data_IF_164267735062
#
_entry.id   IF_164267735062
#
_cell.length_a   1.000
_cell.length_b   1.000
_cell.length_c   1.000
_cell.angle_alpha   90.00
_cell.angle_beta   90.00
_cell.angle_gamma   90.00
#
_symmetry.space_group_name_H-M   'P 1'
#
loop_
_entity.id
_entity.type
_entity.pdbx_description
1 polymer ?
#
# COMPACT_ATOMS: atom_id res chain seq x y z
N UNK A 1 12.61 -18.23 -39.50
CA UNK A 1 12.87 -18.27 -37.63
C UNK A 1 12.11 -16.85 -36.73
N UNK A 2 10.90 -16.28 -37.36
CA UNK A 2 10.73 -14.80 -36.48
C UNK A 2 9.52 -15.59 -35.51
N UNK A 3 9.94 -15.86 -33.78
CA UNK A 3 8.64 -16.79 -33.73
C UNK A 3 9.60 -16.30 -31.46
N UNK A 4 8.64 -15.74 -31.06
CA UNK A 4 8.53 -15.42 -29.36
C UNK A 4 9.66 -14.63 -28.86
N UNK A 5 9.70 -13.43 -29.55
CA UNK A 5 10.14 -12.27 -28.65
C UNK A 5 8.65 -11.80 -28.88
N UNK A 6 7.67 -11.36 -27.62
CA UNK A 6 6.35 -10.58 -27.85
C UNK A 6 7.12 -9.32 -27.50
N UNK A 7 6.59 -8.65 -29.02
CA UNK A 7 7.20 -7.03 -28.89
C UNK A 7 6.48 -6.29 -28.15
N UNK A 8 6.99 -6.35 -27.17
CA UNK A 8 6.76 -5.08 -25.72
C UNK A 8 6.47 -3.93 -26.52
N UNK A 9 4.98 -3.79 -26.75
CA UNK A 9 3.80 -2.56 -26.42
C UNK A 9 3.55 -2.06 -25.63
N UNK A 10 2.99 -0.76 -25.50
CA UNK A 10 2.74 -0.24 -24.42
C UNK A 10 1.34 -0.98 -23.77
N UNK A 11 0.40 -1.09 -24.39
CA UNK A 11 -0.94 -1.98 -23.93
C UNK A 11 0.03 -3.47 -23.07
N UNK A 12 0.50 -3.84 -23.80
CA UNK A 12 1.13 -5.20 -22.81
C UNK A 12 1.92 -5.01 -21.78
N UNK A 13 2.73 -4.09 -21.56
CA UNK A 13 3.15 -3.64 -19.92
C UNK A 13 2.07 -2.40 -19.34
N UNK A 14 1.08 -1.75 -19.78
CA UNK A 14 -0.05 -1.76 -19.01
C UNK A 14 -0.37 -3.09 -18.06
N UNK A 15 -0.92 -3.85 -19.39
CA UNK A 15 -1.70 -5.08 -18.45
C UNK A 15 -0.78 -5.87 -17.34
N UNK A 16 0.71 -6.15 -17.59
CA UNK A 16 1.58 -6.67 -17.03
C UNK A 16 1.95 -5.67 -15.60
N UNK A 17 1.88 -4.53 -15.77
CA UNK A 17 1.94 -3.37 -14.82
C UNK A 17 0.24 -3.27 -13.63
N UNK A 18 -0.75 -3.61 -14.23
CA UNK A 18 -2.02 -4.16 -13.26
C UNK A 18 -2.13 -5.61 -12.96
N UNK A 19 -1.20 -6.30 -13.24
CA UNK A 19 -0.97 -7.77 -12.75
C UNK A 19 -0.20 -7.62 -11.61
N UNK A 20 1.06 -6.76 -12.05
CA UNK A 20 1.71 -6.53 -10.60
C UNK A 20 1.02 -6.09 -9.34
N UNK A 21 0.55 -4.92 -9.69
CA UNK A 21 -0.33 -4.22 -8.50
C UNK A 21 -1.71 -5.48 -7.60
N UNK A 22 -2.00 -6.49 -9.13
CA UNK A 22 -2.80 -7.20 -8.44
C UNK A 22 -1.69 -8.05 -7.21
N UNK A 23 -0.70 -8.52 -7.69
CA UNK A 23 0.61 -9.30 -6.57
C UNK A 23 0.61 -8.43 -5.38
N UNK A 24 0.85 -7.61 -5.68
CA UNK A 24 1.06 -6.57 -4.65
C UNK A 24 -0.16 -6.36 -3.71
N UNK A 25 -1.28 -5.97 -3.73
CA UNK A 25 -2.49 -6.75 -2.95
C UNK A 25 -2.57 -7.34 -1.94
N UNK A 26 -2.38 -8.68 -3.07
CA UNK A 26 -2.30 -10.00 -2.29
C UNK A 26 -0.90 -9.97 -1.38
N UNK A 27 -0.04 -9.58 -1.47
CA UNK A 27 1.40 -9.09 -0.28
C UNK A 27 1.24 -8.38 0.33
N UNK A 28 -0.06 -7.48 0.63
CA UNK A 28 -0.16 -6.53 1.77
C UNK A 28 -1.53 -7.37 2.32
N UNK A 29 -2.48 -8.18 1.92
CA UNK A 29 -2.82 -8.55 2.49
C UNK A 29 -2.89 -10.25 3.37
N UNK A 30 -1.57 -11.07 3.07
CA UNK A 30 -0.55 -11.75 3.80
C UNK A 30 -0.08 -11.02 4.77
N UNK A 31 0.29 -9.85 4.97
CA UNK A 31 1.19 -8.95 5.49
C UNK A 31 0.48 -8.62 6.55
N UNK A 32 -1.23 -8.02 6.73
CA UNK A 32 -1.70 -8.17 7.53
C UNK A 32 -2.35 -9.15 8.23
N UNK A 33 -2.76 -10.06 7.33
CA UNK A 33 -3.44 -11.55 8.21
C UNK A 33 -2.00 -12.12 9.29
N UNK A 34 -0.70 -11.94 8.47
CA UNK A 34 0.50 -12.27 9.41
C UNK A 34 0.58 -11.71 10.66
N UNK A 35 0.10 -10.34 10.66
CA UNK A 35 0.37 -9.45 12.09
C UNK A 35 -0.58 -9.92 12.87
N UNK A 36 -1.98 -10.09 12.18
CA UNK A 36 -3.11 -10.49 13.08
C UNK A 36 -2.68 -11.73 13.45
N UNK A 37 -2.19 -12.44 13.09
CA UNK A 37 -1.72 -14.05 13.82
C UNK A 37 -0.52 -13.58 14.43
N UNK A 38 0.69 -12.63 14.49
CA UNK A 38 1.13 -12.50 15.20
C UNK A 38 0.78 -11.89 16.99
N UNK A 39 -0.11 -10.93 16.35
CA UNK A 39 -0.96 -10.22 17.98
C UNK A 39 -1.40 -11.28 18.33
N UNK A 40 -2.20 -11.71 18.13
CA UNK A 40 -3.03 -13.17 18.51
C UNK A 40 -2.22 -13.47 19.30
N UNK A 41 -0.78 -13.98 19.41
CA UNK A 41 0.12 -15.06 20.26
C UNK A 41 0.50 -14.48 21.53
N UNK A 42 0.18 -12.99 21.81
CA UNK A 42 0.21 -12.32 22.78
C UNK A 42 0.15 -13.28 24.30
N UNK A 43 0.77 -13.12 25.42
CA UNK A 43 1.59 -12.60 25.46
C UNK A 43 3.37 -13.22 24.99
N UNK A 44 2.72 -14.14 24.79
CA UNK A 44 4.23 -15.23 23.73
C UNK A 44 4.52 -14.76 22.77
N UNK A 45 4.69 -14.00 22.59
CA UNK A 45 4.47 -13.38 20.60
C UNK A 45 5.64 -14.61 19.99
N UNK A 46 4.89 -15.57 18.83
CA UNK A 46 5.47 -15.68 18.07
C UNK A 46 6.44 -15.03 16.78
N UNK A 47 7.58 -14.06 17.75
CA UNK A 47 8.59 -13.55 16.59
C UNK A 47 9.01 -14.38 15.67
N UNK A 48 9.76 -15.54 15.73
CA UNK A 48 10.57 -15.95 14.50
C UNK A 48 9.24 -16.55 13.31
N UNK A 49 8.21 -17.28 13.97
CA UNK A 49 7.65 -17.22 12.26
C UNK A 49 6.78 -16.08 11.54
N UNK A 50 6.79 -14.79 12.68
CA UNK A 50 6.26 -13.33 11.97
C UNK A 50 7.50 -12.73 11.18
N UNK A 51 8.71 -12.79 11.51
CA UNK A 51 9.69 -12.49 10.82
C UNK A 51 9.70 -13.16 9.62
N UNK A 52 9.89 -14.85 9.62
CA UNK A 52 10.52 -15.40 8.26
C UNK A 52 8.97 -14.69 7.02
N UNK A 53 7.65 -14.68 7.88
CA UNK A 53 7.37 -13.94 6.87
C UNK A 53 7.08 -12.73 6.21
N UNK A 54 7.43 -12.00 6.98
CA UNK A 54 7.91 -10.72 6.71
C UNK A 54 9.07 -10.50 5.88
N UNK A 55 10.12 -11.30 5.97
CA UNK A 55 11.27 -11.67 4.82
C UNK A 55 10.92 -12.03 3.66
N UNK A 56 9.64 -13.01 3.49
CA UNK A 56 9.37 -13.69 2.48
C UNK A 56 8.16 -12.65 1.42
N UNK A 57 7.85 -11.75 2.56
CA UNK A 57 6.67 -10.83 1.68
C UNK A 57 7.78 -9.64 1.16
N UNK A 58 9.16 -9.40 1.93
CA UNK A 58 9.40 -8.39 1.50
C UNK A 58 10.22 -8.30 0.13
N UNK A 59 10.91 -9.84 -0.33
CA UNK A 59 10.78 -10.30 -1.36
C UNK A 59 9.65 -10.12 -2.07
N UNK A 60 8.78 -10.07 -2.05
CA UNK A 60 7.53 -10.08 -2.90
C UNK A 60 7.52 -8.60 -3.62
N UNK A 61 7.50 -7.76 -2.37
CA UNK A 61 7.53 -6.47 -3.03
C UNK A 61 9.06 -5.84 -3.60
N UNK A 62 10.16 -6.33 -2.98
CA UNK A 62 10.95 -5.74 -3.80
C UNK A 62 11.18 -6.69 -5.39
N UNK A 63 10.38 -7.71 -5.93
CA UNK A 63 10.39 -8.14 -6.78
C UNK A 63 9.37 -7.64 -8.09
N UNK A 64 8.06 -6.78 -7.52
CA UNK A 64 7.33 -6.26 -8.05
C UNK A 64 7.68 -4.90 -7.99
N UNK A 65 8.63 -4.07 -7.53
CA UNK A 65 8.93 -3.23 -7.01
C UNK A 65 10.06 -3.06 -8.64
N UNK A 66 10.95 -3.74 -8.71
CA UNK A 66 12.03 -3.87 -9.83
C UNK A 66 11.59 -4.28 -10.73
N UNK A 67 10.08 -4.92 -11.49
CA UNK A 67 9.91 -5.16 -12.35
C UNK A 67 9.24 -3.71 -12.91
N UNK A 68 8.26 -2.92 -12.18
CA UNK A 68 7.61 -1.93 -12.48
C UNK A 68 8.34 -0.75 -12.56
N UNK A 69 9.65 -0.90 -12.50
CA UNK A 69 10.80 -0.10 -12.59
C UNK A 69 11.35 -0.58 -13.64
N UNK A 70 11.46 -1.55 -14.29
CA UNK A 70 11.36 -2.01 -16.02
C UNK A 70 10.69 -1.45 -17.02
N UNK A 71 9.37 -1.88 -16.56
CA UNK A 71 7.98 -1.31 -17.31
C UNK A 71 8.40 0.34 -17.28
N UNK A 72 8.51 1.05 -16.23
CA UNK A 72 8.62 2.03 -16.51
C UNK A 72 9.86 2.54 -17.22
N UNK A 73 11.24 2.15 -16.97
CA UNK A 73 12.18 2.56 -17.93
C UNK A 73 11.77 2.05 -19.64
N UNK A 74 11.10 1.22 -19.99
CA UNK A 74 10.42 1.01 -21.48
C UNK A 74 9.76 1.47 -21.81
N UNK A 75 8.92 2.31 -21.07
CA UNK A 75 7.80 3.17 -21.49
C UNK A 75 8.64 4.75 -21.47
N UNK A 76 9.59 4.94 -20.65
CA UNK A 76 10.27 6.45 -20.86
C UNK A 76 11.02 6.09 -22.18
N UNK A 77 11.92 5.12 -22.26
CA UNK A 77 12.91 5.05 -23.71
C UNK A 77 12.71 4.54 -25.12
N UNK A 78 12.27 3.00 -24.78
CA UNK A 78 12.10 2.71 -26.26
C UNK A 78 10.98 2.67 -27.11
N UNK A 79 9.32 3.13 -25.71
CA UNK A 79 8.28 3.47 -26.83
C UNK A 79 7.87 4.84 -26.39
N UNK A 80 8.83 6.01 -25.74
CA UNK A 80 8.64 7.35 -25.59
C UNK A 80 7.06 7.72 -25.05
N UNK A 81 6.67 6.73 -24.43
CA UNK A 81 5.65 6.87 -23.41
C UNK A 81 5.86 7.88 -21.88
N UNK A 82 6.11 8.89 -21.95
CA UNK A 82 6.85 9.84 -20.63
C UNK A 82 5.84 10.02 -19.21
N UNK A 83 4.70 10.04 -20.16
CA UNK A 83 3.14 10.09 -19.58
C UNK A 83 3.25 9.52 -18.45
N UNK A 84 3.16 8.45 -19.26
CA UNK A 84 2.87 6.86 -18.24
C UNK A 84 3.87 6.30 -17.47
N UNK A 85 5.13 6.98 -18.21
CA UNK A 85 6.30 6.40 -17.19
C UNK A 85 6.33 7.38 -15.81
N UNK A 86 5.80 8.88 -15.84
CA UNK A 86 5.68 9.78 -14.80
C UNK A 86 4.93 9.23 -13.52
N UNK A 87 3.67 9.12 -14.31
CA UNK A 87 2.28 8.25 -13.60
C UNK A 87 3.16 6.83 -12.73
N UNK A 88 3.79 6.05 -13.43
CA UNK A 88 4.64 4.75 -12.72
C UNK A 88 5.24 5.48 -11.64
N UNK A 89 6.07 6.34 -11.79
CA UNK A 89 7.12 7.06 -11.18
C UNK A 89 6.17 7.44 -9.49
N UNK A 90 4.97 8.22 -9.83
CA UNK A 90 4.30 8.33 -8.65
C UNK A 90 3.65 7.39 -8.00
N UNK A 91 3.01 6.71 -8.65
CA UNK A 91 2.49 5.11 -7.60
C UNK A 91 3.92 4.62 -7.02
N UNK A 92 5.31 4.39 -7.30
CA UNK A 92 6.09 3.53 -6.79
C UNK A 92 6.15 4.68 -5.69
N UNK A 93 6.17 5.79 -5.53
CA UNK A 93 6.45 6.82 -4.32
C UNK A 93 5.63 6.45 -3.97
N UNK A 94 4.18 6.58 -3.79
CA UNK A 94 3.24 6.16 -2.81
C UNK A 94 2.95 4.74 -2.41
N UNK A 95 3.32 3.97 -3.19
CA UNK A 95 3.47 2.83 -2.34
C UNK A 95 4.28 2.28 -1.82
N UNK A 96 5.78 3.06 -1.67
CA UNK A 96 6.71 3.13 -0.87
C UNK A 96 6.17 3.98 0.54
N UNK A 97 5.46 5.05 0.34
CA UNK A 97 5.03 5.72 1.72
C UNK A 97 4.03 4.60 2.48
N UNK A 98 2.82 4.00 1.41
CA UNK A 98 1.96 3.10 2.17
C UNK A 98 2.44 2.29 2.42
N UNK A 99 3.85 1.58 2.32
CA UNK A 99 4.59 0.46 2.76
C UNK A 99 5.14 0.46 4.24
N UNK A 100 5.62 2.10 4.40
CA UNK A 100 6.65 2.94 5.69
C UNK A 100 5.25 2.95 6.53
N UNK A 101 4.18 3.53 6.13
CA UNK A 101 2.93 3.89 7.01
C UNK A 101 2.33 2.48 7.71
N UNK A 102 2.19 1.13 6.52
CA UNK A 102 1.86 -0.04 7.44
C UNK A 102 2.41 -0.49 8.16
N UNK A 103 4.31 -0.56 7.97
CA UNK A 103 5.21 -1.16 9.17
C UNK A 103 4.90 -0.27 10.63
N UNK A 104 4.54 1.16 10.06
CA UNK A 104 4.18 2.21 11.40
C UNK A 104 3.47 2.17 12.10
N UNK A 105 2.24 1.49 11.56
CA UNK A 105 0.71 0.90 12.24
C UNK A 105 0.95 -0.18 12.93
N UNK A 106 1.20 -1.14 12.21
CA UNK A 106 1.91 -2.73 12.72
C UNK A 106 2.60 -2.42 14.04
N UNK A 107 3.58 -1.46 14.35
CA UNK A 107 4.05 -1.16 15.59
C UNK A 107 3.03 -0.46 16.74
N UNK A 108 2.66 0.92 16.10
CA UNK A 108 1.66 1.44 16.43
C UNK A 108 -0.15 0.30 17.31
N UNK A 109 -0.41 -0.16 16.63
CA UNK A 109 -0.95 -1.21 16.91
C UNK A 109 -0.60 -2.47 18.32
N UNK A 110 1.02 -3.06 17.70
CA UNK A 110 1.60 -3.62 19.32
C UNK A 110 1.91 -3.05 20.11
N UNK A 111 2.14 -1.77 20.02
CA UNK A 111 1.89 -0.95 21.49
C UNK A 111 0.80 -0.66 22.15
N UNK A 112 -0.06 -0.18 21.50
CA UNK A 112 -1.62 -0.60 22.06
C UNK A 112 -1.86 -1.52 22.68
N UNK A 113 -1.46 -2.85 22.18
CA UNK A 113 -1.71 -4.05 23.24
C UNK A 113 -1.26 -4.46 23.88
N UNK A 114 -0.24 -4.01 23.87
CA UNK A 114 1.13 -4.23 25.16
C UNK A 114 0.97 -3.12 26.03
N UNK A 115 0.20 -1.94 25.97
CA UNK A 115 0.10 -0.89 26.73
C UNK A 115 -1.24 -0.09 26.41
N UNK A 116 -2.58 -0.49 27.03
CA UNK A 116 -3.64 0.00 26.34
C UNK A 116 -4.24 0.91 27.25
N UNK A 117 -3.42 1.17 28.27
CA UNK A 117 -3.45 2.54 29.06
C UNK A 117 -3.20 4.01 28.40
N UNK A 118 -2.46 3.65 27.25
CA UNK A 118 -1.65 4.74 26.86
C UNK A 118 -2.42 5.26 25.83
N UNK A 119 -2.91 6.78 25.44
CA UNK A 119 -3.91 6.77 25.10
C UNK A 119 -3.36 7.32 24.04
N UNK A 120 -1.86 8.04 23.77
CA UNK A 120 -1.08 8.25 22.74
C UNK A 120 -0.87 7.33 22.06
N UNK A 121 -0.92 5.95 21.87
CA UNK A 121 -1.12 4.90 20.84
C UNK A 121 -1.94 4.81 20.76
N UNK A 122 -3.48 4.97 21.02
CA UNK A 122 -4.37 5.01 20.13
C UNK A 122 -4.83 6.08 19.21
N UNK A 123 -4.28 7.65 19.71
CA UNK A 123 -3.98 8.73 18.40
C UNK A 123 -2.97 7.95 17.58
N UNK A 124 -2.11 7.25 18.01
CA UNK A 124 -1.12 6.92 16.53
C UNK A 124 -1.93 5.69 15.56
N UNK A 125 -2.44 5.13 16.42
CA UNK A 125 -3.05 4.46 15.47
C UNK A 125 -4.32 5.12 14.45
N UNK A 126 -4.80 5.86 15.04
CA UNK A 126 -5.76 6.50 14.13
C UNK A 126 -5.15 7.58 13.32
N UNK A 127 -3.75 8.19 13.39
CA UNK A 127 -3.63 9.37 12.79
C UNK A 127 -3.03 8.40 11.49
N UNK A 128 -2.32 7.57 11.64
CA UNK A 128 -1.54 6.13 10.93
C UNK A 128 -2.76 5.81 9.94
N UNK A 129 -3.52 5.74 9.99
CA UNK A 129 -5.15 4.51 9.66
C UNK A 129 -5.65 6.08 8.44
N UNK A 130 -5.52 7.48 8.94
CA UNK A 130 -5.98 8.34 7.94
C UNK A 130 -5.19 8.90 7.13
N UNK A 131 -3.87 8.66 7.67
CA UNK A 131 -2.48 8.72 6.61
C UNK A 131 -2.82 7.58 5.07
N UNK A 132 -2.70 6.37 5.52
CA UNK A 132 -2.87 5.05 5.06
C UNK A 132 -4.35 5.34 4.01
N UNK A 133 -5.17 6.02 4.60
CA UNK A 133 -6.48 6.33 3.72
C UNK A 133 -5.91 7.28 2.23
N UNK A 134 -5.56 8.39 2.85
CA UNK A 134 -5.06 9.52 1.93
C UNK A 134 -3.82 8.59 1.30
N UNK A 135 -3.04 8.02 0.95
CA UNK A 135 -1.86 7.36 0.15
C UNK A 135 -2.94 6.26 -0.61
N UNK A 136 -3.97 5.67 0.03
CA UNK A 136 -4.51 5.00 -0.83
C UNK A 136 -5.28 5.63 -2.07
N UNK A 137 -5.69 6.58 -1.46
CA UNK A 137 -6.90 7.54 -2.07
C UNK A 137 -5.72 8.06 -3.35
N UNK A 138 -4.79 8.90 -3.30
CA UNK A 138 -3.66 9.18 -3.70
C UNK A 138 -3.18 8.38 -5.21
N UNK A 139 -3.02 6.81 -4.47
CA UNK A 139 -2.81 6.04 -5.64
C UNK A 139 -3.65 6.21 -6.46
N UNK A 140 -5.18 5.95 -5.79
CA UNK A 140 -6.21 5.49 -7.04
C UNK A 140 -6.75 6.49 -7.64
N UNK A 141 -6.51 7.19 -7.72
CA UNK A 141 -6.15 8.95 -8.35
C UNK A 141 -5.24 8.65 -9.15
N UNK A 142 -3.81 8.17 -9.41
CA UNK A 142 -2.62 8.06 -10.21
C UNK A 142 -3.37 6.86 -10.90
N UNK A 143 -3.46 6.03 -10.72
CA UNK A 143 -4.70 4.85 -11.23
C UNK A 143 -5.28 5.20 -12.66
N UNK A 144 -6.20 6.08 -12.16
CA UNK A 144 -7.10 6.56 -12.58
C UNK A 144 -7.04 7.41 -14.15
N UNK A 145 -5.80 8.18 -13.19
CA UNK A 145 -5.36 9.02 -14.86
C UNK A 145 -4.60 8.35 -15.82
N UNK A 146 -3.78 6.87 -15.21
CA UNK A 146 -2.97 6.24 -16.16
C UNK A 146 -3.84 5.52 -16.85
N UNK A 147 -4.94 5.21 -16.61
CA UNK A 147 -6.13 4.53 -17.21
C UNK A 147 -6.88 5.47 -18.78
N UNK A 148 -6.92 6.94 -18.14
CA UNK A 148 -7.22 7.84 -18.91
C UNK A 148 -6.70 7.75 -20.49
N UNK A 149 -7.94 7.49 -21.78
CA UNK A 149 -7.77 7.58 -22.57
C UNK A 149 -7.08 8.39 -23.68
N UNK A 150 -5.79 8.84 -23.68
CA UNK A 150 -5.25 10.10 -24.58
C UNK A 150 -6.20 10.29 -25.72
N UNK A 151 -6.69 11.65 -25.47
CA UNK A 151 -7.24 11.96 -26.90
C UNK A 151 -7.74 11.77 -28.32
N UNK A 152 -6.57 11.21 -28.26
CA UNK A 152 -6.37 10.33 -30.14
C UNK A 152 -7.03 8.99 -29.98
N UNK A 153 -8.14 8.47 -28.89
CA UNK A 153 -8.87 7.38 -28.80
C UNK A 153 -10.28 7.54 -28.63
N UNK A 154 -10.47 8.63 -28.54
CA UNK A 154 -11.92 8.96 -28.16
C UNK A 154 -13.25 8.74 -28.90
N UNK A 155 -12.54 7.68 -29.93
CA UNK A 155 -14.35 7.00 -30.78
C UNK A 155 -13.94 5.95 -31.40
N UNK A 156 -14.26 4.54 -30.10
CA UNK A 156 -14.82 3.59 -29.73
C UNK A 156 -15.33 2.87 -28.21
N UNK A 157 -16.56 2.38 -28.75
CA UNK A 157 -17.58 2.01 -27.26
C UNK A 157 -16.95 1.05 -26.45
N UNK A 158 -17.40 1.10 -25.41
CA UNK A 158 -17.94 -0.36 -24.72
C UNK A 158 -17.18 -0.17 -23.21
N UNK A 159 -17.65 -0.22 -22.07
CA UNK A 159 -16.57 -0.34 -20.90
C UNK A 159 -16.34 -1.97 -20.88
N UNK A 160 -15.52 -2.07 -19.52
CA UNK A 160 -16.16 -2.61 -18.41
C UNK A 160 -15.58 -1.78 -17.19
N UNK A 161 -15.91 -1.83 -16.00
CA UNK A 161 -15.69 -1.45 -14.78
C UNK A 161 -14.15 -1.18 -15.00
N UNK A 162 -13.43 0.33 -14.43
CA UNK A 162 -11.94 0.36 -14.18
C UNK A 162 -11.09 -0.46 -13.57
N UNK A 163 -10.41 -1.21 -13.92
CA UNK A 163 -9.40 -1.78 -13.45
C UNK A 163 -9.08 -0.96 -11.74
N UNK A 164 -8.83 0.40 -11.97
CA UNK A 164 -8.68 0.99 -11.32
C UNK A 164 -9.57 0.63 -9.75
N UNK A 165 -10.60 0.64 -9.91
CA UNK A 165 -11.85 0.73 -8.87
C UNK A 165 -11.94 -0.30 -8.13
N UNK A 166 -11.46 -1.56 -8.86
CA UNK A 166 -11.19 -3.53 -8.35
C UNK A 166 -10.16 -3.00 -7.49
N UNK A 167 -8.96 -2.30 -7.80
CA UNK A 167 -7.90 -2.39 -7.25
C UNK A 167 -7.99 -1.72 -5.53
N UNK A 168 -9.03 -0.16 -5.96
CA UNK A 168 -9.55 0.54 -4.83
C UNK A 168 -9.96 -0.42 -3.79
N UNK A 169 -11.30 -0.99 -3.82
CA UNK A 169 -11.74 -1.97 -3.23
C UNK A 169 -10.67 -2.59 -2.54
N UNK A 170 -10.28 -3.75 -3.10
CA UNK A 170 -9.38 -4.59 -2.25
C UNK A 170 -8.13 -3.79 -1.68
N UNK A 171 -7.28 -2.86 -2.32
CA UNK A 171 -6.63 -2.00 -1.26
C UNK A 171 -7.23 -1.27 -0.44
N UNK A 172 -8.53 -0.95 0.15
CA UNK A 172 -9.22 -0.77 1.13
C UNK A 172 -9.14 -2.02 2.48
N UNK A 173 -10.58 -2.92 1.18
CA UNK A 173 -10.31 -3.92 2.33
C UNK A 173 -8.75 -4.98 2.64
N UNK A 174 -8.21 -4.91 2.20
CA UNK A 174 -6.77 -5.04 2.54
C UNK A 174 -6.04 -4.82 3.90
N UNK A 175 -6.20 -3.37 4.18
CA UNK A 175 -5.67 -2.71 5.47
C UNK A 175 -6.72 -2.25 6.88
N UNK A 176 -8.18 -2.35 6.35
CA UNK A 176 -9.21 -1.86 7.16
C UNK A 176 -9.71 -3.33 7.26
N UNK A 177 -9.96 -4.81 6.74
CA UNK A 177 -10.43 -5.66 7.28
C UNK A 177 -11.00 -5.97 8.16
N UNK A 178 -12.29 -5.94 7.76
CA UNK A 178 -14.22 -5.89 8.39
C UNK A 178 -13.68 -5.42 9.57
N UNK A 179 -13.93 -4.26 9.80
CA UNK A 179 -14.55 -3.52 11.03
C UNK A 179 -15.77 -3.82 11.23
N UNK A 180 -16.56 -4.17 11.66
CA UNK A 180 -18.01 -4.14 11.93
C UNK A 180 -18.46 -3.19 11.60
N UNK A 181 -19.53 -2.36 10.74
CA UNK A 181 -19.85 -1.13 10.33
C UNK A 181 -20.48 -0.79 12.32
N UNK A 182 -19.84 0.00 12.86
CA UNK A 182 -20.15 0.90 13.69
C UNK A 182 -20.41 2.19 13.38
N UNK A 183 -20.83 2.39 12.20
CA UNK A 183 -21.94 3.76 11.93
C UNK A 183 -22.94 3.77 12.83
N UNK A 184 -23.35 3.27 14.39
CA UNK A 184 -24.74 3.33 15.33
C UNK A 184 -23.76 3.29 16.63
N UNK A 185 -22.72 4.21 16.76
CA UNK A 185 -22.30 4.77 18.39
C UNK A 185 -21.51 5.41 18.09
N UNK A 186 -21.97 6.89 17.53
CA UNK A 186 -21.10 8.35 18.22
C UNK A 186 -22.15 8.27 19.53
N UNK A 187 -21.26 8.23 20.69
CA UNK A 187 -21.29 9.51 21.42
C UNK A 187 -20.43 9.14 23.00
N UNK A 188 -19.55 9.48 23.36
CA UNK A 188 -18.51 9.78 24.46
C UNK A 188 -17.41 9.24 24.06
N UNK A 189 -16.52 10.06 24.48
CA UNK A 189 -16.37 11.04 25.27
C UNK A 189 -14.52 11.53 24.79
N UNK A 190 -14.47 13.07 25.73
CA UNK A 190 -13.75 14.01 25.13
C UNK A 190 -13.55 13.80 26.62
N UNK A 191 -11.60 13.60 26.24
CA UNK A 191 -10.71 14.06 27.45
C UNK A 191 -9.26 13.77 26.90
N UNK A 192 -8.84 15.10 26.68
CA UNK A 192 -7.46 15.55 27.13
C UNK A 192 -6.24 14.78 26.38
N UNK A 193 -5.37 15.45 25.80
CA UNK A 193 -3.96 15.10 24.57
C UNK A 193 -3.26 15.04 25.43
N UNK A 194 -2.05 14.46 24.80
CA UNK A 194 -0.37 14.32 25.36
C UNK A 194 0.48 15.35 24.74
N UNK A 195 1.39 16.17 25.86
CA UNK A 195 2.81 16.38 25.26
C UNK A 195 3.99 15.53 25.51
N UNK A 196 4.45 15.88 24.75
CA UNK A 196 5.90 15.23 24.49
C UNK A 196 6.56 13.67 24.39
N UNK A 197 6.94 13.53 23.71
CA UNK A 197 8.48 12.86 23.61
C UNK A 197 9.47 13.85 22.75
N UNK A 198 10.56 13.87 23.25
CA UNK A 198 11.77 14.14 22.30
C UNK A 198 12.84 13.81 24.33
N UNK A 199 13.36 12.81 24.27
CA UNK A 199 14.04 12.54 25.44
C UNK A 199 15.50 11.96 25.27
N UNK A 200 16.21 13.02 24.52
CA UNK A 200 17.79 13.14 25.66
C UNK A 200 18.70 12.20 24.42
N UNK A 201 20.44 12.68 24.06
CA UNK A 201 21.24 12.25 24.13
C UNK A 201 22.28 12.81 24.93
N UNK A 202 23.05 12.48 25.39
CA UNK A 202 23.94 12.76 26.76
C UNK A 202 25.36 12.25 26.39
N UNK A 203 26.73 12.87 26.57
CA UNK A 203 27.48 12.16 26.76
C UNK A 203 28.57 12.73 25.18
N UNK A 204 29.98 13.33 24.53
CA UNK A 204 30.50 14.06 26.07
C UNK A 204 31.60 14.41 25.29
N UNK A 205 32.27 15.33 25.38
CA UNK A 205 33.80 15.79 25.75
C UNK A 205 33.96 17.67 26.47
#
# INVERSE_FOLDING_TARGET
MQSRAARMNVQSLVHRFYALQTERVEAYRLLEEGHQAYLRSSPDYDFLRYRQLVHEITVAFNGISQEILQIKNNLEGPLGRRDLAEHLGQIQEKEQEKLELTAQLQLAKQNLQDQPGVEAHRQEVQELKHKLIQTIEAISEILQDFNSPTPASLFRHAGPMAAGEMLQEAQGSVLFGHLPDEASSQKSFLALGPHCLYGTRRGGE
#
